data_IF_665703131732
#
_entry.id   IF_665703131732
#
_cell.length_a   1.000
_cell.length_b   1.000
_cell.length_c   1.000
_cell.angle_alpha   90.00
_cell.angle_beta   90.00
_cell.angle_gamma   90.00
#
_symmetry.space_group_name_H-M   'P 1'
#
loop_
_entity.id
_entity.type
_entity.pdbx_description
1 polymer ?
#
# COMPACT_ATOMS: atom_id res chain seq x y z
N UNK A 1 -66.93 1.65 -12.06
CA UNK A 1 -65.73 1.91 -12.49
C UNK A 1 -64.73 1.92 -11.35
N UNK A 2 -64.17 0.85 -11.75
CA UNK A 2 -62.61 0.44 -10.80
C UNK A 2 -62.14 1.57 -11.45
N UNK A 3 -61.01 2.50 -10.98
CA UNK A 3 -59.69 3.54 -11.31
C UNK A 3 -58.37 2.30 -10.82
N UNK A 4 -57.75 1.64 -11.60
CA UNK A 4 -57.11 1.13 -11.21
C UNK A 4 -55.68 1.78 -11.18
N UNK A 5 -55.48 2.62 -9.64
CA UNK A 5 -54.41 2.92 -9.57
C UNK A 5 -52.72 2.01 -10.06
N UNK A 6 -52.47 2.41 -11.03
CA UNK A 6 -50.69 1.60 -11.28
C UNK A 6 -49.94 2.45 -10.04
N UNK A 7 -49.39 1.57 -9.07
CA UNK A 7 -48.45 2.52 -8.19
C UNK A 7 -46.94 1.90 -9.59
N UNK A 8 -46.59 2.47 -10.01
CA UNK A 8 -45.01 2.79 -10.61
C UNK A 8 -44.21 2.68 -9.46
N UNK A 9 -43.34 1.52 -8.99
CA UNK A 9 -42.73 1.02 -8.03
C UNK A 9 -41.68 1.91 -8.68
N UNK A 10 -40.99 3.25 -8.69
CA UNK A 10 -39.68 3.37 -8.92
C UNK A 10 -38.86 2.63 -7.76
N UNK A 11 -37.65 1.79 -8.64
CA UNK A 11 -36.67 1.46 -7.59
C UNK A 11 -35.70 2.27 -8.49
N UNK A 12 -35.25 3.01 -7.21
CA UNK A 12 -34.31 3.69 -7.21
C UNK A 12 -32.53 2.62 -6.95
N UNK A 13 -32.39 2.87 -8.24
CA UNK A 13 -31.19 1.91 -8.14
C UNK A 13 -29.95 2.59 -7.81
N UNK A 14 -29.87 2.50 -6.00
CA UNK A 14 -28.42 2.97 -5.60
C UNK A 14 -27.04 2.76 -5.93
N UNK A 15 -26.91 2.66 -6.96
CA UNK A 15 -25.32 2.47 -7.42
C UNK A 15 -24.52 2.87 -6.49
N UNK A 16 -23.92 2.02 -5.41
CA UNK A 16 -22.94 1.91 -4.77
C UNK A 16 -21.90 2.08 -5.68
N UNK A 17 -21.56 3.40 -5.76
CA UNK A 17 -20.19 3.12 -6.23
C UNK A 17 -18.77 2.86 -5.06
N UNK A 18 -18.25 1.37 -5.21
CA UNK A 18 -17.34 1.38 -4.37
C UNK A 18 -16.34 2.49 -4.37
N UNK A 19 -16.74 3.69 -3.70
CA UNK A 19 -15.94 4.29 -3.06
C UNK A 19 -14.23 3.96 -2.74
N UNK A 20 -13.63 4.08 -3.50
CA UNK A 20 -12.19 3.79 -3.54
C UNK A 20 -11.79 5.08 -2.24
N UNK A 21 -11.89 4.51 -1.18
CA UNK A 21 -11.18 4.85 0.21
C UNK A 21 -9.88 4.31 0.44
N UNK A 22 -9.24 5.43 -0.27
CA UNK A 22 -7.78 5.58 -0.42
C UNK A 22 -7.28 5.98 1.06
N UNK A 23 -7.68 5.22 1.84
CA UNK A 23 -7.43 5.50 3.16
C UNK A 23 -5.34 5.11 3.56
N UNK A 24 -4.86 6.03 3.60
CA UNK A 24 -3.63 6.10 3.51
C UNK A 24 -2.95 5.26 4.80
N UNK A 25 -1.99 4.38 4.47
CA UNK A 25 -1.71 3.25 5.80
C UNK A 25 -0.88 4.62 6.53
N UNK A 26 -1.12 5.42 7.83
CA UNK A 26 -0.09 5.82 8.74
C UNK A 26 0.56 4.92 9.67
N UNK A 27 2.04 5.14 9.76
CA UNK A 27 2.75 4.86 10.25
C UNK A 27 3.16 5.72 12.20
N UNK A 28 3.47 5.25 13.19
CA UNK A 28 3.25 5.96 14.11
C UNK A 28 5.31 6.06 13.96
N UNK A 29 5.07 6.22 15.79
CA UNK A 29 6.80 6.68 15.73
C UNK A 29 7.45 4.89 15.95
N UNK A 30 6.60 3.90 15.79
CA UNK A 30 7.38 2.74 16.19
C UNK A 30 6.88 1.60 14.84
N UNK A 31 6.43 2.28 13.85
CA UNK A 31 5.98 1.76 12.42
C UNK A 31 7.18 1.61 11.70
N UNK A 32 7.75 0.99 10.64
CA UNK A 32 8.55 0.41 9.83
C UNK A 32 7.79 -0.34 8.43
N UNK A 33 8.06 0.49 7.63
CA UNK A 33 7.22 -0.71 6.01
C UNK A 33 8.27 -1.16 5.42
N UNK A 34 8.07 -2.51 5.59
CA UNK A 34 9.16 -3.42 5.38
C UNK A 34 8.42 -4.59 3.93
N UNK A 35 9.23 -4.97 2.86
CA UNK A 35 9.33 -6.17 2.32
C UNK A 35 10.23 -7.20 2.14
N UNK A 36 9.05 -8.77 2.31
CA UNK A 36 9.71 -9.59 2.42
C UNK A 36 9.85 -10.20 1.03
N UNK A 37 10.88 -10.48 0.48
CA UNK A 37 11.27 -11.39 -0.65
C UNK A 37 11.61 -12.85 -0.32
N UNK A 38 11.74 -13.67 -1.70
CA UNK A 38 11.76 -14.98 -1.01
C UNK A 38 12.59 -15.52 -2.16
N UNK A 39 13.30 -14.72 -2.92
CA UNK A 39 14.55 -14.89 -4.10
C UNK A 39 15.63 -13.44 -4.38
N UNK A 40 16.58 -14.24 -5.40
CA UNK A 40 17.39 -13.09 -5.04
C UNK A 40 17.35 -11.70 -6.76
N UNK A 41 16.15 -12.23 -7.21
CA UNK A 41 15.50 -11.32 -8.19
C UNK A 41 15.19 -10.01 -7.68
N UNK A 42 15.89 -9.10 -8.48
CA UNK A 42 16.08 -7.93 -8.32
C UNK A 42 14.74 -6.96 -8.08
N UNK A 43 14.14 -6.29 -7.49
CA UNK A 43 12.84 -5.70 -6.96
C UNK A 43 13.34 -4.43 -6.84
N UNK A 44 12.55 -3.09 -7.90
CA UNK A 44 13.18 -1.81 -7.55
C UNK A 44 11.58 -1.62 -6.73
N UNK A 45 11.74 -0.19 -5.81
CA UNK A 45 10.91 0.15 -4.66
C UNK A 45 10.55 1.20 -5.11
N UNK A 46 9.43 2.23 -4.89
CA UNK A 46 9.41 3.39 -4.48
C UNK A 46 8.46 4.25 -3.92
N UNK A 47 8.35 4.58 -2.76
CA UNK A 47 7.35 4.79 -1.55
C UNK A 47 7.36 6.40 -1.70
N UNK A 48 5.74 6.75 -1.78
CA UNK A 48 6.09 8.28 -1.77
C UNK A 48 5.15 8.57 -0.29
N UNK A 49 5.76 9.55 0.96
CA UNK A 49 4.38 9.48 1.76
C UNK A 49 4.73 11.29 2.26
N UNK A 50 4.07 11.31 3.55
CA UNK A 50 4.12 12.56 3.93
C UNK A 50 4.70 12.65 5.16
N UNK A 51 5.13 13.12 5.81
CA UNK A 51 5.58 13.48 7.48
C UNK A 51 4.34 14.83 8.08
N UNK A 52 3.75 14.48 9.06
CA UNK A 52 2.50 15.19 9.82
C UNK A 52 3.18 15.71 11.29
N UNK A 53 3.48 16.53 12.12
CA UNK A 53 3.77 17.20 12.99
C UNK A 53 2.43 18.17 13.59
N UNK A 54 2.56 18.59 14.65
CA UNK A 54 1.68 19.49 14.97
C UNK A 54 1.35 20.84 14.07
N UNK A 55 2.45 21.27 13.36
CA UNK A 55 2.35 22.51 12.66
C UNK A 55 3.09 22.33 11.54
N UNK A 56 3.60 21.24 11.24
CA UNK A 56 4.13 21.03 9.59
C UNK A 56 3.54 19.47 8.80
N UNK A 57 3.53 19.93 7.45
CA UNK A 57 3.65 18.92 6.90
C UNK A 57 4.68 18.90 5.93
N UNK A 58 5.40 17.56 5.83
CA UNK A 58 6.70 17.10 5.27
C UNK A 58 6.54 16.35 3.99
N UNK A 59 6.41 16.96 2.54
CA UNK A 59 6.35 15.21 1.77
C UNK A 59 7.63 14.63 1.77
N UNK A 60 7.88 13.69 1.51
CA UNK A 60 9.32 12.85 0.86
C UNK A 60 8.66 11.22 0.74
N UNK A 61 10.36 11.17 -0.11
CA UNK A 61 10.57 9.53 -0.78
C UNK A 61 11.72 8.39 -0.63
N UNK A 62 10.75 7.23 -0.20
CA UNK A 62 12.30 6.30 -0.31
C UNK A 62 12.20 5.55 -1.17
N UNK A 63 13.00 5.16 -1.88
CA UNK A 63 13.12 4.70 -3.08
C UNK A 63 14.53 3.52 -3.13
N UNK A 64 14.34 2.60 -4.22
CA UNK A 64 15.99 1.52 -3.64
C UNK A 64 15.70 0.02 -4.37
N UNK A 65 16.33 -0.55 -4.48
CA UNK A 65 16.81 -1.59 -4.98
C UNK A 65 17.03 -2.81 -3.92
N UNK A 66 15.86 -4.15 -4.03
CA UNK A 66 15.91 -5.24 -2.95
C UNK A 66 17.14 -6.30 -4.38
N UNK A 67 18.03 -7.27 -3.50
CA UNK A 67 18.65 -7.78 -4.44
C UNK A 67 18.46 -9.57 -3.67
N UNK A 68 18.22 -9.20 -2.74
CA UNK A 68 18.36 -10.75 -1.73
C UNK A 68 17.06 -10.72 -1.20
N UNK A 69 16.98 -12.16 -0.80
CA UNK A 69 15.95 -12.73 -0.18
C UNK A 69 15.70 -12.67 1.52
N UNK A 70 15.01 -11.77 1.81
CA UNK A 70 15.34 -11.52 3.06
C UNK A 70 14.18 -10.46 3.61
N UNK A 71 14.12 -10.06 4.58
CA UNK A 71 13.34 -8.73 5.12
C UNK A 71 13.88 -7.28 4.53
N UNK A 72 13.30 -6.78 3.93
CA UNK A 72 13.68 -5.03 3.96
C UNK A 72 12.74 -3.63 4.25
N UNK A 73 13.72 -3.10 5.21
CA UNK A 73 12.56 -1.84 5.25
C UNK A 73 12.84 -0.76 4.25
N UNK A 74 11.85 -0.40 3.76
CA UNK A 74 11.60 0.64 2.70
C UNK A 74 11.27 1.65 3.23
N UNK A 75 10.57 1.53 4.13
CA UNK A 75 10.36 3.16 4.87
C UNK A 75 10.41 3.04 6.29
N UNK A 76 11.52 3.64 7.14
CA UNK A 76 11.84 4.11 8.27
C UNK A 76 10.75 4.33 9.28
N UNK A 77 10.81 4.18 10.50
CA UNK A 77 9.54 4.56 11.16
C UNK A 77 10.02 6.54 11.34
N UNK A 78 8.77 6.97 11.55
CA UNK A 78 8.87 8.31 11.75
C UNK A 78 9.64 9.08 12.78
N UNK A 79 10.38 10.50 12.94
CA UNK A 79 10.82 10.74 13.89
C UNK A 79 9.72 10.78 15.20
N UNK A 80 10.44 11.12 16.29
CA UNK A 80 9.53 11.75 17.48
C UNK A 80 8.50 12.63 17.35
N UNK A 81 7.61 12.72 17.64
CA UNK A 81 6.02 13.27 17.95
C UNK A 81 5.65 13.61 16.31
N UNK A 82 5.98 12.91 15.31
CA UNK A 82 5.51 12.74 14.03
C UNK A 82 4.65 11.17 13.58
N UNK A 83 3.74 11.63 12.75
CA UNK A 83 2.87 10.28 11.93
C UNK A 83 3.89 10.89 10.63
N UNK A 84 3.61 9.29 10.03
CA UNK A 84 3.66 8.98 8.43
C UNK A 84 2.96 8.37 7.56
N UNK A 85 2.67 9.33 6.81
CA UNK A 85 1.36 9.13 5.97
C UNK A 85 1.81 8.03 4.71
N UNK A 86 1.64 7.11 4.45
CA UNK A 86 1.79 6.48 3.16
C UNK A 86 1.58 6.82 2.01
N UNK A 87 1.46 7.68 0.87
CA UNK A 87 0.60 8.20 -0.43
C UNK A 87 0.62 6.89 -1.38
N UNK A 88 1.63 6.40 -1.56
CA UNK A 88 2.25 5.41 -2.49
C UNK A 88 2.94 4.24 -3.02
N UNK A 89 2.95 3.30 -2.66
CA UNK A 89 4.11 2.17 -2.42
C UNK A 89 4.15 1.81 -4.16
N UNK A 90 4.70 1.38 -4.56
CA UNK A 90 5.60 1.06 -6.37
C UNK A 90 6.17 0.13 -6.07
N UNK A 91 5.73 -0.85 -6.21
CA UNK A 91 7.46 -2.38 -6.70
C UNK A 91 7.22 -2.91 -7.73
N UNK A 92 8.65 -3.24 -8.71
CA UNK A 92 8.65 -3.62 -9.63
C UNK A 92 9.48 -4.91 -9.61
N UNK A 93 8.97 -6.00 -10.27
CA UNK A 93 10.35 -6.99 -10.21
C UNK A 93 10.89 -6.75 -11.51
N UNK A 94 12.31 -6.41 -11.41
CA UNK A 94 13.37 -5.86 -12.74
C UNK A 94 13.94 -7.05 -13.14
N UNK A 95 13.60 -8.50 -12.58
CA UNK A 95 14.23 -9.65 -13.28
C UNK A 95 14.08 -9.45 -14.57
N UNK A 96 14.32 -10.14 -15.23
CA UNK A 96 13.69 -10.70 -16.75
C UNK A 96 13.60 -11.92 -16.98
N UNK A 97 13.46 -13.22 -16.00
CA UNK A 97 13.80 -14.20 -16.09
C UNK A 97 12.80 -15.24 -14.81
N UNK A 98 13.01 -14.18 -13.55
CA UNK A 98 12.67 -14.86 -12.43
C UNK A 98 11.55 -14.36 -12.03
N UNK A 99 10.64 -14.83 -11.62
CA UNK A 99 9.56 -14.03 -10.54
C UNK A 99 9.94 -14.37 -8.91
N UNK A 100 9.12 -13.67 -8.75
CA UNK A 100 9.41 -12.93 -7.12
C UNK A 100 8.07 -12.89 -6.16
N UNK A 101 8.17 -13.44 -5.35
CA UNK A 101 6.87 -13.58 -4.18
C UNK A 101 7.40 -12.65 -3.37
N UNK A 102 6.29 -11.77 -3.19
CA UNK A 102 6.32 -10.40 -2.12
C UNK A 102 5.67 -10.34 -1.52
N UNK A 103 5.80 -10.01 0.22
CA UNK A 103 4.50 -9.85 1.31
C UNK A 103 5.55 -8.62 1.60
N UNK A 104 4.37 -7.62 1.42
CA UNK A 104 4.58 -6.27 2.37
C UNK A 104 3.97 -6.02 3.68
N UNK A 105 4.78 -5.39 4.27
CA UNK A 105 4.26 -5.95 5.95
C UNK A 105 4.83 -4.81 6.67
N UNK A 106 3.84 -3.92 7.75
CA UNK A 106 4.08 -3.37 8.80
C UNK A 106 4.46 -3.89 9.89
N UNK A 107 5.65 -3.29 10.41
CA UNK A 107 6.57 -3.90 11.69
C UNK A 107 6.28 -2.66 12.56
N UNK A 108 5.43 -3.19 13.48
CA UNK A 108 4.66 -2.65 14.56
C UNK A 108 5.63 -2.80 15.88
N UNK A 109 6.78 -2.27 16.50
CA UNK A 109 7.26 -2.48 17.83
C UNK A 109 8.07 -3.72 17.37
N UNK A 110 8.16 -4.07 16.42
CA UNK A 110 8.78 -5.80 16.36
C UNK A 110 7.84 -7.16 16.27
N UNK A 111 6.82 -6.26 15.94
CA UNK A 111 5.55 -7.53 15.54
C UNK A 111 4.98 -6.97 13.92
N UNK A 112 5.19 -7.96 13.07
CA UNK A 112 5.06 -8.03 11.57
C UNK A 112 3.31 -8.35 11.64
N UNK A 113 2.66 -7.46 10.83
CA UNK A 113 1.22 -7.32 9.78
C UNK A 113 1.51 -7.16 8.59
N UNK A 114 1.10 -8.51 8.10
CA UNK A 114 1.14 -8.61 6.33
C UNK A 114 0.32 -7.35 6.09
N UNK A 115 0.15 -6.75 5.20
CA UNK A 115 -0.65 -6.21 4.24
C UNK A 115 -1.17 -6.40 3.09
N UNK A 116 -0.56 -7.02 2.29
CA UNK A 116 -0.36 -7.53 1.03
C UNK A 116 0.62 -8.55 0.50
N UNK A 117 0.26 -9.72 0.16
CA UNK A 117 1.02 -10.50 -0.77
C UNK A 117 0.89 -11.17 -1.86
N UNK A 118 1.79 -11.38 -2.74
CA UNK A 118 1.37 -11.24 -3.94
C UNK A 118 2.84 -11.91 -4.77
N UNK A 119 2.75 -12.86 -5.72
CA UNK A 119 3.76 -12.71 -6.92
C UNK A 119 4.13 -11.95 -7.84
N UNK A 120 5.30 -11.73 -8.42
CA UNK A 120 5.57 -10.57 -9.41
C UNK A 120 6.17 -11.53 -10.06
N UNK A 121 5.85 -11.64 -11.69
CA UNK A 121 6.19 -12.13 -12.77
C UNK A 121 7.48 -11.34 -13.38
N UNK A 122 8.49 -11.91 -14.32
CA UNK A 122 9.75 -10.83 -14.39
C UNK A 122 9.04 -9.33 -15.48
N UNK A 123 9.67 -8.38 -15.19
CA UNK A 123 9.03 -7.00 -15.11
C UNK A 123 7.25 -6.36 -14.92
N UNK A 124 6.80 -7.31 -14.19
CA UNK A 124 5.69 -7.00 -13.18
C UNK A 124 6.13 -5.69 -12.75
N UNK A 125 4.77 -4.95 -12.16
CA UNK A 125 4.82 -4.07 -10.89
C UNK A 125 3.17 -4.56 -10.32
N UNK A 126 3.81 -4.06 -8.94
CA UNK A 126 2.67 -4.14 -8.32
C UNK A 126 2.43 -1.91 -7.44
N UNK A 127 1.28 -1.36 -7.54
CA UNK A 127 1.02 -0.45 -6.48
C UNK A 127 0.21 -0.71 -5.47
N UNK A 128 0.39 0.25 -4.73
CA UNK A 128 -0.94 0.35 -3.86
C UNK A 128 -0.77 1.99 -2.90
N UNK A 129 -1.94 2.38 -3.52
CA UNK A 129 -2.19 3.87 -2.90
C UNK A 129 -3.32 4.22 -1.75
#
# INVERSE_FOLDING_TARGET
>A
MGRMFKAICVIALLLVLPGVVSSGTILETTDALEVVTTTTAAVDYTVSFADHTTTTFTPGKSAGQITTATTTTIVSAPAASTTRQLKEVTLRNASTTTANSLTIQRDVSGANRTMASFTLAPGEWFNMD
#
